data_IF_885740831856
#
_entry.id   IF_885740831856
#
_cell.length_a   1.000
_cell.length_b   1.000
_cell.length_c   1.000
_cell.angle_alpha   90.00
_cell.angle_beta   90.00
_cell.angle_gamma   90.00
#
_symmetry.space_group_name_H-M   'P 1'
#
loop_
_entity.id
_entity.type
_entity.pdbx_description
1 polymer ?
#
# COMPACT_ATOMS: atom_id res chain seq x y z
N UNK A 1 -52.91 -55.47 -2.45
CA UNK A 1 -52.76 -56.14 -3.52
C UNK A 1 -51.28 -57.02 -3.64
N UNK A 2 -50.65 -58.07 -3.70
CA UNK A 2 -49.19 -58.58 -3.85
C UNK A 2 -48.88 -58.97 -5.26
N UNK A 3 -47.36 -58.46 -4.60
CA UNK A 3 -46.84 -58.91 -5.71
C UNK A 3 -46.00 -60.08 -6.18
N UNK A 4 -47.86 -60.75 -6.44
CA UNK A 4 -47.23 -62.01 -6.49
C UNK A 4 -46.74 -62.53 -7.93
N UNK A 5 -45.96 -62.72 -7.98
CA UNK A 5 -45.49 -63.44 -9.50
C UNK A 5 -44.42 -63.61 -10.12
N UNK A 6 -43.38 -61.95 -9.75
CA UNK A 6 -42.59 -61.19 -10.45
C UNK A 6 -41.00 -61.42 -9.39
N UNK A 7 -40.13 -62.49 -10.04
CA UNK A 7 -38.52 -62.72 -9.41
C UNK A 7 -38.12 -60.97 -10.00
N UNK A 8 -37.05 -61.09 -9.00
CA UNK A 8 -35.53 -60.08 -9.54
C UNK A 8 -35.13 -60.39 -10.83
N UNK A 9 -35.39 -61.89 -11.43
CA UNK A 9 -34.65 -62.23 -12.51
C UNK A 9 -35.68 -61.79 -13.61
N UNK A 10 -37.22 -62.13 -13.01
CA UNK A 10 -38.28 -61.29 -14.40
C UNK A 10 -38.16 -59.74 -14.77
N UNK A 11 -37.94 -59.33 -13.45
CA UNK A 11 -37.76 -57.60 -13.56
C UNK A 11 -36.52 -57.46 -14.45
N UNK A 12 -35.75 -58.60 -14.21
CA UNK A 12 -34.12 -57.77 -14.85
C UNK A 12 -33.89 -57.95 -16.21
N UNK A 13 -34.38 -59.54 -16.55
CA UNK A 13 -35.01 -59.83 -18.27
C UNK A 13 -35.91 -58.99 -18.82
N UNK A 14 -36.65 -58.43 -18.45
CA UNK A 14 -37.62 -57.18 -18.95
C UNK A 14 -36.74 -55.85 -18.84
N UNK A 15 -36.04 -55.44 -17.78
CA UNK A 15 -35.16 -54.52 -18.14
C UNK A 15 -34.32 -54.75 -19.36
N UNK A 16 -33.65 -55.78 -19.24
CA UNK A 16 -32.71 -56.17 -20.64
C UNK A 16 -32.94 -56.12 -22.00
N UNK A 17 -35.08 -56.03 -22.09
CA UNK A 17 -35.33 -56.46 -23.38
C UNK A 17 -35.87 -55.10 -23.57
N UNK A 18 -36.01 -54.36 -22.64
CA UNK A 18 -36.53 -53.19 -23.05
C UNK A 18 -35.96 -52.24 -24.03
N UNK A 19 -36.55 -51.15 -24.92
CA UNK A 19 -35.63 -50.29 -25.78
C UNK A 19 -35.58 -48.74 -24.71
N UNK A 20 -36.41 -48.57 -24.19
CA UNK A 20 -36.53 -47.20 -23.49
C UNK A 20 -35.54 -47.32 -22.60
N UNK A 21 -34.42 -46.07 -22.29
CA UNK A 21 -33.70 -46.25 -21.42
C UNK A 21 -34.52 -46.16 -19.93
N UNK A 22 -35.48 -45.43 -20.01
CA UNK A 22 -36.47 -44.85 -19.02
C UNK A 22 -36.96 -46.27 -17.87
N UNK A 23 -37.64 -46.76 -18.91
CA UNK A 23 -38.36 -48.16 -18.84
C UNK A 23 -37.22 -49.02 -18.32
N UNK A 24 -36.21 -49.31 -18.44
CA UNK A 24 -34.47 -49.90 -18.38
C UNK A 24 -34.39 -49.41 -16.75
N UNK A 25 -34.53 -48.30 -16.63
CA UNK A 25 -33.94 -47.76 -14.84
C UNK A 25 -35.31 -48.33 -14.02
N UNK A 26 -36.47 -48.48 -14.23
CA UNK A 26 -37.54 -48.71 -13.40
C UNK A 26 -37.91 -50.17 -13.26
N UNK A 27 -37.25 -50.86 -14.65
CA UNK A 27 -37.17 -52.86 -14.27
C UNK A 27 -35.94 -52.88 -13.42
N UNK A 28 -35.08 -52.71 -13.36
CA UNK A 28 -33.70 -52.62 -13.01
C UNK A 28 -34.07 -52.34 -11.78
N UNK A 29 -34.44 -51.12 -11.29
CA UNK A 29 -34.83 -50.25 -9.51
C UNK A 29 -36.22 -51.89 -8.47
N UNK A 30 -36.89 -52.40 -9.75
CA UNK A 30 -37.62 -53.43 -9.30
C UNK A 30 -37.12 -54.88 -8.77
N UNK A 31 -36.14 -55.23 -9.37
CA UNK A 31 -35.19 -56.14 -9.21
C UNK A 31 -34.30 -55.82 -8.48
N UNK A 32 -33.59 -54.46 -8.23
CA UNK A 32 -33.02 -54.26 -7.00
C UNK A 32 -33.75 -53.64 -5.66
N UNK A 33 -34.53 -53.49 -5.43
CA UNK A 33 -35.74 -53.78 -4.73
C UNK A 33 -35.83 -55.31 -4.13
N UNK A 34 -35.81 -56.25 -4.89
CA UNK A 34 -36.24 -57.41 -4.38
C UNK A 34 -34.80 -58.19 -4.06
N UNK A 35 -33.52 -58.00 -5.24
CA UNK A 35 -32.44 -58.18 -4.61
C UNK A 35 -31.42 -57.09 -4.83
N UNK A 36 -31.29 -56.42 -3.79
CA UNK A 36 -29.91 -55.49 -3.69
C UNK A 36 -28.67 -55.65 -3.97
N UNK A 37 -28.55 -57.10 -3.61
CA UNK A 37 -27.13 -57.58 -3.99
C UNK A 37 -26.43 -57.89 -5.79
N UNK A 38 -27.67 -57.98 -6.55
CA UNK A 38 -27.40 -57.62 -8.10
C UNK A 38 -26.34 -56.90 -8.23
N UNK A 39 -25.26 -57.44 -8.44
CA UNK A 39 -24.06 -56.46 -8.89
C UNK A 39 -24.63 -56.54 -10.64
N UNK A 40 -24.79 -57.28 -11.67
CA UNK A 40 -25.42 -56.87 -13.32
C UNK A 40 -26.63 -55.93 -12.95
N UNK A 41 -27.83 -56.31 -12.25
CA UNK A 41 -28.68 -55.07 -12.22
C UNK A 41 -28.08 -53.85 -12.06
N UNK A 42 -27.49 -53.78 -11.23
CA UNK A 42 -26.63 -52.18 -10.24
C UNK A 42 -25.91 -51.86 -12.13
N UNK A 43 -24.95 -52.39 -11.99
CA UNK A 43 -24.54 -52.65 -13.52
C UNK A 43 -25.35 -51.70 -14.79
N UNK A 44 -26.48 -52.20 -15.19
CA UNK A 44 -26.99 -52.65 -16.16
C UNK A 44 -28.31 -51.19 -15.97
N UNK A 45 -28.52 -51.01 -14.91
CA UNK A 45 -29.26 -49.58 -14.42
C UNK A 45 -28.25 -48.14 -14.49
N UNK A 46 -26.85 -48.58 -14.28
CA UNK A 46 -25.94 -47.18 -14.98
C UNK A 46 -25.57 -47.22 -15.73
N UNK A 47 -25.48 -48.47 -17.42
CA UNK A 47 -25.64 -48.01 -18.87
C UNK A 47 -27.24 -47.57 -18.86
N UNK A 48 -28.09 -47.43 -18.27
CA UNK A 48 -29.40 -46.98 -19.05
C UNK A 48 -29.62 -45.53 -18.24
N UNK A 49 -28.99 -45.34 -17.49
CA UNK A 49 -28.85 -43.60 -16.47
C UNK A 49 -28.07 -43.22 -17.53
N UNK A 50 -26.78 -43.34 -17.85
CA UNK A 50 -25.62 -43.18 -18.53
C UNK A 50 -26.68 -42.22 -20.44
N UNK A 51 -27.41 -43.29 -21.14
CA UNK A 51 -28.18 -43.35 -22.14
C UNK A 51 -29.54 -41.94 -21.60
N UNK A 52 -29.48 -41.36 -20.34
CA UNK A 52 -30.36 -40.75 -20.32
C UNK A 52 -29.77 -39.22 -19.61
N UNK A 53 -28.45 -39.44 -20.20
CA UNK A 53 -27.26 -37.83 -19.76
C UNK A 53 -27.06 -37.98 -18.22
N UNK A 54 -28.20 -38.90 -17.11
CA UNK A 54 -27.89 -38.55 -15.46
C UNK A 54 -26.95 -39.35 -15.03
N UNK A 55 -25.38 -38.40 -15.39
CA UNK A 55 -23.96 -39.00 -14.84
C UNK A 55 -23.76 -39.21 -13.36
N UNK A 56 -24.27 -38.54 -12.55
CA UNK A 56 -24.27 -38.82 -11.30
C UNK A 56 -24.67 -39.68 -10.36
N UNK A 57 -26.08 -40.11 -11.05
CA UNK A 57 -27.25 -41.57 -10.86
C UNK A 57 -26.26 -42.95 -11.15
N UNK A 58 -25.82 -42.34 -12.71
CA UNK A 58 -25.01 -43.55 -13.37
C UNK A 58 -23.87 -43.96 -12.19
N UNK A 59 -22.77 -42.55 -11.79
CA UNK A 59 -21.83 -43.43 -11.02
C UNK A 59 -21.94 -44.02 -9.50
N UNK A 60 -23.56 -43.61 -8.91
CA UNK A 60 -23.87 -43.92 -7.65
C UNK A 60 -24.48 -45.73 -7.93
N UNK A 61 -24.43 -45.71 -9.18
CA UNK A 61 -25.09 -46.97 -9.47
C UNK A 61 -24.11 -48.30 -9.59
N UNK A 62 -23.22 -47.68 -9.92
CA UNK A 62 -21.86 -48.19 -10.25
C UNK A 62 -20.73 -48.17 -8.99
N UNK A 63 -20.87 -47.19 -8.32
CA UNK A 63 -20.27 -47.55 -6.94
C UNK A 63 -21.01 -48.72 -5.78
N UNK A 64 -22.10 -48.69 -6.26
CA UNK A 64 -22.75 -50.14 -5.45
C UNK A 64 -22.54 -51.17 -5.86
N UNK A 65 -22.38 -51.26 -7.57
CA UNK A 65 -22.40 -52.74 -7.95
C UNK A 65 -20.72 -53.17 -8.00
N UNK A 66 -19.72 -51.71 -7.59
CA UNK A 66 -18.21 -51.94 -6.64
C UNK A 66 -17.84 -52.21 -5.59
N UNK A 67 -19.05 -51.61 -4.41
CA UNK A 67 -19.13 -52.05 -2.91
C UNK A 67 -19.51 -53.68 -2.65
N UNK A 68 -20.06 -53.90 -4.34
CA UNK A 68 -20.59 -55.55 -3.98
C UNK A 68 -19.61 -56.63 -5.12
N UNK A 69 -19.39 -55.73 -5.58
CA UNK A 69 -18.08 -56.90 -6.56
C UNK A 69 -16.86 -55.69 -6.85
N UNK A 70 -15.93 -55.13 -6.07
CA UNK A 70 -14.66 -55.04 -6.62
C UNK A 70 -13.99 -55.26 -7.35
N UNK A 71 -13.77 -56.82 -8.26
CA UNK A 71 -12.55 -56.76 -9.45
C UNK A 71 -13.63 -56.74 -10.70
N UNK A 72 -14.98 -55.82 -10.44
CA UNK A 72 -15.70 -55.92 -11.72
C UNK A 72 -14.94 -54.65 -12.96
N UNK A 73 -13.97 -55.09 -13.33
CA UNK A 73 -13.22 -54.18 -14.38
C UNK A 73 -13.95 -53.50 -15.38
N UNK A 74 -15.08 -54.28 -16.05
CA UNK A 74 -16.47 -53.33 -16.72
C UNK A 74 -16.44 -51.85 -16.06
N UNK A 75 -16.93 -52.01 -14.92
CA UNK A 75 -17.61 -51.00 -13.73
C UNK A 75 -16.70 -49.85 -14.10
N UNK A 76 -15.68 -50.70 -13.10
CA UNK A 76 -14.44 -49.58 -13.15
C UNK A 76 -14.76 -48.77 -14.21
N UNK A 77 -13.92 -49.16 -15.29
CA UNK A 77 -13.92 -48.74 -16.92
C UNK A 77 -15.21 -47.72 -17.29
N UNK A 78 -16.76 -48.09 -16.98
CA UNK A 78 -17.91 -47.19 -17.32
C UNK A 78 -17.71 -46.34 -16.22
N UNK A 79 -17.61 -46.31 -14.81
CA UNK A 79 -17.39 -45.47 -14.00
C UNK A 79 -16.56 -43.83 -14.51
N UNK A 80 -15.12 -44.35 -14.87
CA UNK A 80 -14.35 -43.73 -15.47
C UNK A 80 -14.77 -42.57 -16.39
N UNK A 81 -15.53 -43.69 -17.56
CA UNK A 81 -16.27 -42.45 -18.50
C UNK A 81 -16.93 -42.07 -17.74
N UNK A 82 -18.40 -42.13 -17.07
CA UNK A 82 -19.12 -41.14 -16.39
C UNK A 82 -18.28 -39.93 -15.94
N UNK A 83 -17.32 -39.87 -15.00
CA UNK A 83 -16.52 -39.27 -14.39
C UNK A 83 -16.09 -38.15 -15.37
N UNK A 84 -15.54 -38.62 -16.81
CA UNK A 84 -14.70 -38.19 -17.51
C UNK A 84 -16.04 -36.99 -18.82
N UNK A 85 -17.02 -37.74 -18.16
CA UNK A 85 -18.24 -36.39 -19.01
C UNK A 85 -18.32 -35.45 -18.14
N UNK A 86 -18.28 -35.34 -17.14
CA UNK A 86 -18.80 -34.74 -15.80
C UNK A 86 -17.06 -33.55 -15.65
N UNK A 87 -15.97 -34.08 -16.58
CA UNK A 87 -15.25 -33.91 -16.11
C UNK A 87 -13.98 -33.62 -15.30
N UNK A 88 -14.64 -34.70 -14.32
CA UNK A 88 -13.68 -35.31 -12.93
C UNK A 88 -12.42 -35.99 -13.71
N UNK A 89 -11.77 -35.62 -14.20
CA UNK A 89 -10.52 -36.55 -14.80
C UNK A 89 -9.64 -37.40 -13.74
N UNK A 90 -9.47 -36.49 -12.82
CA UNK A 90 -8.33 -37.36 -11.94
C UNK A 90 -9.09 -38.24 -11.56
N UNK A 91 -10.53 -38.34 -10.70
CA UNK A 91 -11.27 -39.46 -10.44
C UNK A 91 -11.38 -40.74 -11.49
N UNK A 92 -11.64 -40.54 -13.36
CA UNK A 92 -11.59 -41.10 -14.26
C UNK A 92 -10.32 -41.50 -14.33
N UNK A 93 -9.30 -40.99 -14.15
CA UNK A 93 -8.26 -41.56 -14.13
C UNK A 93 -7.96 -42.86 -13.63
N UNK A 94 -8.05 -42.28 -11.66
CA UNK A 94 -8.35 -43.29 -10.82
C UNK A 94 -9.16 -44.57 -11.14
N UNK A 95 -10.43 -44.42 -11.72
CA UNK A 95 -11.47 -45.45 -11.94
C UNK A 95 -10.44 -46.11 -13.11
N UNK A 96 -9.69 -46.00 -14.24
CA UNK A 96 -9.51 -46.22 -15.05
C UNK A 96 -7.79 -47.65 -14.94
N UNK A 97 -7.44 -46.41 -14.08
CA UNK A 97 -6.10 -47.43 -13.07
C UNK A 97 -6.38 -48.48 -12.21
N UNK A 98 -8.04 -48.88 -11.27
CA UNK A 98 -8.24 -49.97 -10.80
C UNK A 98 -8.61 -50.90 -11.71
N UNK A 99 -9.00 -50.63 -13.50
CA UNK A 99 -9.47 -51.26 -14.03
C UNK A 99 -8.23 -52.25 -14.59
N UNK A 100 -7.12 -51.29 -15.19
CA UNK A 100 -6.04 -51.98 -15.37
C UNK A 100 -5.06 -52.64 -14.67
N UNK A 101 -5.18 -52.73 -12.71
CA UNK A 101 -4.61 -53.25 -11.54
C UNK A 101 -5.50 -54.79 -11.53
N UNK A 102 -6.65 -55.13 -11.97
CA UNK A 102 -7.53 -56.15 -12.23
C UNK A 102 -7.33 -56.72 -13.40
N UNK A 103 -7.20 -55.99 -15.06
CA UNK A 103 -6.81 -56.99 -16.00
C UNK A 103 -6.18 -55.48 -16.50
N UNK A 104 -4.75 -56.03 -16.45
CA UNK A 104 -3.37 -54.90 -17.62
C UNK A 104 -3.95 -54.95 -18.69
N UNK A 105 -4.48 -55.82 -19.48
CA UNK A 105 -4.36 -55.94 -20.66
C UNK A 105 -5.94 -55.85 -21.46
N UNK A 106 -6.95 -55.13 -20.45
CA UNK A 106 -7.90 -54.47 -20.79
C UNK A 106 -8.04 -52.91 -21.57
N UNK A 107 -7.68 -52.94 -22.93
CA UNK A 107 -7.37 -52.19 -23.97
C UNK A 107 -8.27 -51.19 -23.91
N UNK A 108 -9.52 -51.37 -23.58
CA UNK A 108 -10.58 -49.83 -23.35
C UNK A 108 -10.24 -49.26 -22.08
N UNK A 109 -9.62 -49.56 -21.04
CA UNK A 109 -9.36 -48.85 -20.04
C UNK A 109 -8.16 -48.02 -20.17
N UNK A 110 -7.03 -48.62 -21.22
CA UNK A 110 -6.20 -48.17 -21.36
C UNK A 110 -6.08 -46.96 -22.40
N UNK A 111 -7.03 -46.89 -23.43
CA UNK A 111 -7.52 -46.01 -23.81
C UNK A 111 -8.36 -44.86 -23.41
N UNK A 112 -8.86 -44.92 -22.65
CA UNK A 112 -9.67 -43.91 -22.30
C UNK A 112 -8.91 -43.16 -20.95
N UNK A 113 -7.86 -44.13 -20.68
CA UNK A 113 -7.10 -43.33 -19.17
C UNK A 113 -6.12 -42.12 -20.26
N UNK A 114 -5.71 -42.29 -21.51
CA UNK A 114 -4.90 -41.70 -22.08
C UNK A 114 -5.40 -40.75 -22.58
N UNK A 115 -6.81 -40.53 -22.39
CA UNK A 115 -7.72 -39.32 -23.25
C UNK A 115 -7.92 -38.82 -22.03
N UNK A 116 -8.33 -39.00 -20.86
CA UNK A 116 -9.04 -38.43 -19.38
C UNK A 116 -7.37 -38.13 -18.99
N UNK A 117 -6.07 -38.15 -18.92
CA UNK A 117 -4.51 -37.64 -19.44
C UNK A 117 -4.41 -36.01 -19.85
N UNK A 118 -4.93 -36.60 -21.58
CA UNK A 118 -4.61 -34.98 -22.45
C UNK A 118 -5.81 -34.31 -21.75
N UNK A 119 -7.24 -34.33 -21.37
CA UNK A 119 -8.24 -33.91 -20.98
C UNK A 119 -7.84 -33.28 -19.74
N UNK A 120 -6.92 -33.59 -18.67
CA UNK A 120 -6.44 -32.63 -17.37
C UNK A 120 -5.40 -32.01 -17.94
N UNK A 121 -4.65 -32.33 -18.76
CA UNK A 121 -3.56 -31.50 -19.24
C UNK A 121 -4.66 -30.62 -19.66
N UNK A 122 -5.08 -30.39 -20.14
CA UNK A 122 -5.44 -29.34 -21.23
C UNK A 122 -6.25 -28.57 -20.03
N UNK A 123 -7.18 -29.04 -19.37
CA UNK A 123 -7.71 -28.00 -18.01
C UNK A 123 -6.80 -27.30 -17.73
N UNK A 124 -5.29 -28.31 -17.26
CA UNK A 124 -4.51 -27.50 -15.68
C UNK A 124 -3.57 -26.16 -16.85
N UNK A 125 -3.38 -26.92 -17.81
CA UNK A 125 -2.90 -25.77 -18.27
C UNK A 125 -3.76 -24.06 -18.92
N UNK A 126 -4.87 -24.83 -19.07
CA UNK A 126 -6.13 -23.62 -19.27
C UNK A 126 -6.21 -22.49 -18.03
N UNK A 127 -6.45 -23.04 -16.90
CA UNK A 127 -6.37 -22.42 -15.66
C UNK A 127 -4.96 -22.01 -15.21
N UNK A 128 -3.82 -22.58 -15.57
CA UNK A 128 -2.77 -21.55 -15.36
C UNK A 128 -2.54 -20.43 -16.29
N UNK A 129 -3.12 -20.48 -17.99
CA UNK A 129 -3.35 -19.47 -18.50
C UNK A 129 -4.17 -18.61 -17.77
N UNK A 130 -5.64 -18.27 -17.33
CA UNK A 130 -6.12 -18.14 -16.66
C UNK A 130 -5.51 -17.51 -15.47
N UNK A 131 -5.04 -18.20 -14.90
CA UNK A 131 -4.40 -17.21 -13.40
C UNK A 131 -3.17 -16.38 -14.00
N UNK A 132 -2.79 -16.71 -15.10
CA UNK A 132 -1.51 -15.83 -15.37
C UNK A 132 -2.14 -14.31 -16.08
N UNK A 133 -3.33 -14.64 -16.58
CA UNK A 133 -3.77 -13.66 -17.45
C UNK A 133 -4.33 -12.75 -16.01
N UNK A 134 -5.17 -13.25 -15.03
CA UNK A 134 -5.66 -12.16 -14.10
C UNK A 134 -4.28 -11.51 -13.04
N UNK A 135 -3.38 -12.58 -12.97
CA UNK A 135 -1.95 -12.01 -12.22
C UNK A 135 -1.75 -10.56 -13.14
N UNK A 136 -1.70 -10.57 -14.56
CA UNK A 136 -1.06 -9.32 -15.38
C UNK A 136 -2.07 -8.36 -15.70
N UNK A 137 -3.66 -8.79 -15.32
CA UNK A 137 -4.73 -7.60 -15.21
C UNK A 137 -4.57 -6.99 -14.05
N UNK A 138 -4.34 -7.73 -13.00
CA UNK A 138 -4.08 -7.37 -11.68
C UNK A 138 -2.89 -5.81 -11.61
N UNK A 139 -1.81 -6.76 -12.31
CA UNK A 139 -0.19 -5.51 -12.43
C UNK A 139 -0.57 -4.57 -12.98
N UNK A 140 -1.74 -4.86 -14.37
CA UNK A 140 -1.81 -3.58 -14.97
C UNK A 140 -2.42 -2.68 -14.22
N UNK A 141 -3.31 -3.13 -13.45
CA UNK A 141 -4.38 -2.09 -12.37
C UNK A 141 -3.21 -1.78 -11.41
N UNK A 142 -2.58 -2.60 -10.73
CA UNK A 142 -1.99 -1.56 -9.91
C UNK A 142 -0.73 -1.01 -10.38
N UNK A 143 0.15 -0.93 -12.00
CA UNK A 143 0.63 0.32 -12.21
C UNK A 143 -0.33 1.59 -12.71
N UNK A 144 -1.45 1.03 -13.46
CA UNK A 144 -1.92 2.36 -13.62
C UNK A 144 -2.08 2.96 -12.17
N UNK A 145 -2.42 2.35 -11.08
CA UNK A 145 -2.89 3.39 -9.80
C UNK A 145 -1.78 3.79 -9.53
N UNK A 146 -0.18 3.52 -9.79
CA UNK A 146 1.00 3.58 -9.44
C UNK A 146 1.67 5.34 -10.34
N UNK A 147 1.12 4.98 -11.95
CA UNK A 147 1.54 6.02 -12.55
C UNK A 147 0.13 7.28 -12.46
N UNK A 148 -1.08 7.19 -11.96
CA UNK A 148 -1.88 8.04 -11.73
C UNK A 148 -1.46 8.86 -10.57
N UNK A 149 -0.61 8.18 -9.11
CA UNK A 149 -0.43 8.46 -8.05
C UNK A 149 0.71 9.63 -8.44
N UNK A 150 2.15 9.02 -8.81
CA UNK A 150 3.25 9.77 -9.54
C UNK A 150 2.97 11.24 -10.33
N UNK A 151 1.82 11.10 -11.18
CA UNK A 151 1.41 11.99 -11.97
C UNK A 151 0.82 13.22 -10.79
N UNK A 152 0.04 12.84 -10.05
CA UNK A 152 -0.53 14.12 -8.98
C UNK A 152 0.85 14.44 -8.05
N UNK A 153 1.74 13.58 -8.25
CA UNK A 153 3.14 13.62 -7.09
C UNK A 153 3.69 14.82 -8.32
N UNK A 154 4.05 14.83 -9.43
CA UNK A 154 4.54 15.52 -10.43
C UNK A 154 3.79 17.18 -10.41
N UNK A 155 2.60 16.93 -10.19
CA UNK A 155 1.96 18.05 -10.52
C UNK A 155 2.02 19.04 -9.17
N UNK A 156 2.50 18.56 -8.57
CA UNK A 156 2.95 19.35 -6.96
C UNK A 156 4.58 20.03 -7.12
N UNK A 157 5.04 19.65 -8.05
CA UNK A 157 6.43 20.21 -8.64
C UNK A 157 7.57 19.45 -7.71
N UNK A 158 7.32 17.88 -7.49
CA UNK A 158 7.94 17.46 -6.32
C UNK A 158 8.79 16.40 -7.36
N UNK A 159 10.04 16.26 -6.94
CA UNK A 159 11.21 15.41 -7.88
C UNK A 159 10.85 14.54 -7.54
N UNK A 160 10.49 13.25 -8.48
CA UNK A 160 10.25 11.96 -8.59
C UNK A 160 11.00 10.88 -9.53
N UNK A 161 12.44 11.11 -10.46
CA UNK A 161 12.84 10.65 -11.09
C UNK A 161 13.36 9.02 -10.61
N UNK A 162 13.05 8.90 -9.65
CA UNK A 162 13.88 7.19 -8.93
C UNK A 162 12.21 6.68 -9.37
N UNK A 163 11.55 6.67 -8.59
CA UNK A 163 10.07 5.97 -9.02
C UNK A 163 9.86 6.15 -10.41
N UNK A 164 9.79 6.95 -10.95
CA UNK A 164 10.06 7.13 -12.55
C UNK A 164 10.73 5.94 -13.48
N UNK A 165 11.48 5.40 -12.93
CA UNK A 165 12.74 5.06 -13.47
C UNK A 165 12.46 3.42 -12.71
N UNK A 166 11.60 3.39 -12.21
CA UNK A 166 11.16 2.00 -11.30
C UNK A 166 9.96 1.61 -11.86
N UNK A 167 8.96 2.49 -12.43
CA UNK A 167 7.91 2.34 -13.35
C UNK A 167 8.70 1.66 -14.85
N UNK A 168 8.98 2.03 -15.08
CA UNK A 168 9.99 1.49 -16.29
C UNK A 168 10.69 0.42 -16.29
N UNK A 169 11.05 -0.27 -15.36
CA UNK A 169 11.75 -1.21 -14.89
C UNK A 169 10.56 -2.20 -14.48
N UNK A 170 9.65 -2.08 -13.73
CA UNK A 170 8.24 -2.31 -13.58
C UNK A 170 7.66 -2.91 -15.20
N UNK A 171 7.37 -2.20 -15.83
CA UNK A 171 6.95 -2.38 -17.35
C UNK A 171 8.03 -3.56 -18.35
N UNK A 172 9.02 -3.55 -17.89
CA UNK A 172 10.37 -4.23 -18.59
C UNK A 172 10.04 -5.78 -17.84
N UNK A 173 9.92 -5.62 -16.83
CA UNK A 173 9.88 -7.34 -16.08
C UNK A 173 8.40 -8.07 -16.38
N UNK A 174 7.36 -6.74 -16.43
CA UNK A 174 6.08 -7.51 -17.01
C UNK A 174 5.79 -8.14 -18.17
N UNK A 175 6.70 -7.60 -19.29
CA UNK A 175 7.18 -8.37 -20.71
C UNK A 175 8.24 -8.95 -20.73
N UNK A 176 8.39 -9.52 -19.64
CA UNK A 176 9.24 -10.70 -19.30
C UNK A 176 8.66 -11.91 -18.39
N UNK A 177 7.09 -11.72 -18.07
CA UNK A 177 6.47 -12.54 -17.24
C UNK A 177 6.79 -12.98 -16.04
N UNK A 178 8.00 -11.37 -15.41
CA UNK A 178 8.40 -11.87 -14.09
C UNK A 178 7.52 -11.01 -13.22
N UNK A 179 6.39 -11.44 -12.93
CA UNK A 179 4.85 -10.44 -12.00
C UNK A 179 5.44 -10.34 -10.04
N UNK A 180 6.66 -11.38 -10.03
CA UNK A 180 6.85 -11.08 -8.53
C UNK A 180 7.99 -9.64 -8.67
N UNK A 181 8.80 -9.63 -9.42
CA UNK A 181 9.88 -8.72 -8.99
C UNK A 181 9.20 -7.26 -9.73
N UNK A 182 8.14 -7.63 -10.81
CA UNK A 182 7.58 -5.85 -10.85
C UNK A 182 6.62 -5.19 -10.14
N UNK A 183 6.12 -6.58 -9.05
CA UNK A 183 5.52 -6.02 -7.66
C UNK A 183 6.38 -5.31 -6.67
N UNK A 184 7.06 -5.73 -6.29
CA UNK A 184 8.30 -5.35 -5.46
C UNK A 184 9.15 -3.86 -5.88
N UNK A 185 9.34 -3.54 -7.49
CA UNK A 185 9.68 -2.85 -7.83
C UNK A 185 8.24 -1.46 -7.79
N UNK A 186 7.66 -2.11 -8.12
CA UNK A 186 6.34 -0.82 -8.12
C UNK A 186 5.97 -0.57 -6.55
N UNK A 187 5.96 -1.48 -5.59
CA UNK A 187 5.87 -0.67 -4.11
C UNK A 187 7.20 -0.21 -3.79
N UNK A 188 8.71 -0.41 -4.44
CA UNK A 188 9.50 0.63 -4.10
C UNK A 188 9.34 1.98 -4.71
N UNK A 189 8.39 1.93 -6.07
CA UNK A 189 8.80 3.56 -6.36
C UNK A 189 7.29 4.07 -5.99
N UNK A 190 6.17 3.45 -4.85
CA UNK A 190 5.23 4.10 -4.42
C UNK A 190 5.59 4.49 -3.20
N UNK A 191 6.82 3.67 -2.14
CA UNK A 191 6.78 4.11 -1.33
C UNK A 191 7.89 4.84 -1.33
N UNK A 192 8.87 5.38 -2.26
CA UNK A 192 9.98 6.51 -2.90
C UNK A 192 8.76 7.72 -2.88
N UNK A 193 7.69 7.81 -3.76
CA UNK A 193 7.31 8.53 -4.32
C UNK A 193 5.88 9.35 -3.49
N UNK A 194 5.92 8.45 -2.25
CA UNK A 194 5.30 9.04 -0.32
C UNK A 194 6.29 9.94 -0.08
N UNK A 195 7.40 9.06 0.69
CA UNK A 195 8.25 9.83 1.44
C UNK A 195 8.82 11.00 0.92
N UNK A 196 8.94 11.20 -0.73
CA UNK A 196 9.61 12.61 -1.69
C UNK A 196 8.36 13.27 -1.10
N UNK A 197 7.12 13.33 -1.37
CA UNK A 197 5.90 13.93 -1.31
C UNK A 197 5.76 14.33 0.37
N UNK A 198 6.36 13.71 1.61
CA UNK A 198 6.34 14.24 2.91
C UNK A 198 7.12 15.02 3.33
N UNK A 199 8.41 14.58 2.25
CA UNK A 199 9.73 15.56 3.11
C UNK A 199 9.89 17.21 2.34
N UNK A 200 8.97 17.16 0.96
CA UNK A 200 8.35 18.27 -0.14
C UNK A 200 7.54 19.18 0.86
N UNK A 201 6.92 18.58 1.54
CA UNK A 201 5.74 19.14 2.34
C UNK A 201 6.45 19.83 3.48
N UNK A 202 7.00 19.08 4.36
CA UNK A 202 7.69 19.42 5.55
C UNK A 202 8.78 20.43 5.10
N UNK A 203 9.45 20.56 3.78
CA UNK A 203 9.95 21.66 3.68
C UNK A 203 9.28 22.85 3.40
N UNK A 204 8.63 22.67 2.83
CA UNK A 204 7.33 23.79 2.16
C UNK A 204 7.11 24.59 3.48
N UNK A 205 6.27 23.92 4.35
CA UNK A 205 5.68 24.66 5.78
C UNK A 205 6.98 25.19 6.23
N UNK A 206 8.31 24.42 6.52
CA UNK A 206 9.12 25.24 7.46
C UNK A 206 9.90 26.58 6.49
N UNK A 207 9.91 26.55 5.26
CA UNK A 207 10.34 27.76 4.64
C UNK A 207 9.04 28.87 5.02
N UNK A 208 7.68 28.21 4.15
CA UNK A 208 6.31 29.39 4.78
C UNK A 208 6.32 30.10 6.24
N UNK A 209 6.91 29.39 7.26
CA UNK A 209 6.90 30.10 8.89
C UNK A 209 8.18 30.22 8.52
N UNK A 210 9.07 30.32 8.11
CA UNK A 210 10.24 31.10 8.11
C UNK A 210 10.26 32.46 7.39
N UNK A 211 9.60 32.42 6.22
CA UNK A 211 8.87 33.75 5.56
C UNK A 211 8.16 34.08 6.76
N UNK A 212 7.30 34.27 7.25
CA UNK A 212 6.40 34.71 8.50
C UNK A 212 7.46 35.24 9.64
N UNK A 213 8.20 34.44 10.17
CA UNK A 213 8.98 35.05 10.85
C UNK A 213 10.20 36.24 10.38
N UNK A 214 10.52 35.69 9.04
CA UNK A 214 11.19 37.21 8.91
C UNK A 214 10.87 38.25 8.60
N UNK A 215 9.38 38.31 8.19
CA UNK A 215 8.30 39.49 7.83
C UNK A 215 8.05 40.11 9.17
N UNK A 216 7.74 39.21 10.38
CA UNK A 216 7.43 39.98 11.77
C UNK A 216 8.71 40.70 12.58
N UNK A 217 10.18 39.62 12.53
CA UNK A 217 10.85 40.07 12.99
C UNK A 217 11.55 41.73 12.08
N UNK A 218 11.21 41.99 10.85
CA UNK A 218 11.26 42.95 9.66
C UNK A 218 10.43 44.14 10.21
N UNK A 219 9.20 44.14 10.40
CA UNK A 219 8.18 45.07 10.84
C UNK A 219 8.35 45.85 12.53
N UNK A 220 9.51 44.38 13.36
CA UNK A 220 9.85 44.90 14.71
C UNK A 220 11.46 45.84 14.21
N UNK A 221 12.00 46.08 13.05
CA UNK A 221 13.04 47.01 13.00
C UNK A 221 14.40 46.13 13.27
N UNK A 222 14.11 44.62 13.24
CA UNK A 222 15.59 43.98 13.35
C UNK A 222 15.70 43.37 11.84
N UNK A 223 16.89 43.49 11.49
CA UNK A 223 17.79 43.20 10.12
C UNK A 223 17.97 41.82 10.75
N UNK A 224 18.19 40.86 9.04
CA UNK A 224 18.47 39.29 9.95
C UNK A 224 18.86 39.07 7.99
N UNK A 225 19.94 38.55 8.05
CA UNK A 225 20.35 37.52 6.38
C UNK A 225 19.18 36.66 5.48
N UNK A 226 18.78 36.73 4.75
CA UNK A 226 18.49 35.84 4.01
C UNK A 226 18.70 34.84 3.53
N UNK A 227 20.42 34.60 3.59
CA UNK A 227 21.38 33.91 3.27
C UNK A 227 20.30 31.80 3.59
N UNK A 228 20.40 31.90 4.63
CA UNK A 228 19.49 30.48 5.03
C UNK A 228 18.26 30.58 4.77
N UNK A 229 17.43 31.08 3.93
CA UNK A 229 16.26 30.95 3.35
C UNK A 229 16.73 30.65 2.01
N UNK A 230 17.46 31.39 1.48
CA UNK A 230 17.74 31.38 0.08
C UNK A 230 18.34 30.05 -0.17
N UNK A 231 19.11 29.43 0.91
CA UNK A 231 20.00 28.27 0.80
C UNK A 231 18.76 27.06 0.54
N UNK A 232 17.76 26.98 1.77
CA UNK A 232 16.24 26.33 1.95
C UNK A 232 16.13 26.02 1.09
N UNK A 233 15.35 27.57 0.14
CA UNK A 233 14.70 27.37 -1.29
C UNK A 233 15.20 26.85 -2.30
N UNK A 234 16.44 26.67 -2.63
CA UNK A 234 17.73 26.25 -3.21
C UNK A 234 17.40 24.32 -2.99
N UNK A 235 17.53 24.47 -1.95
CA UNK A 235 17.69 23.05 -1.68
C UNK A 235 16.28 22.28 -1.79
N UNK A 236 15.09 22.92 -1.49
CA UNK A 236 13.66 22.27 -1.79
C UNK A 236 13.91 22.60 -3.56
N UNK A 237 14.17 23.24 -4.34
CA UNK A 237 14.30 23.30 -5.78
C UNK A 237 15.63 21.92 -6.47
N UNK A 238 16.24 21.90 -5.92
CA UNK A 238 17.11 20.71 -5.87
C UNK A 238 16.38 19.29 -5.27
N UNK A 239 15.44 19.47 -4.87
CA UNK A 239 14.90 17.66 -3.96
C UNK A 239 15.56 17.74 -2.79
N UNK A 240 16.73 18.05 -2.26
CA UNK A 240 17.36 17.90 -0.86
C UNK A 240 16.54 18.45 0.34
N UNK A 241 15.45 18.13 0.66
CA UNK A 241 14.34 18.12 1.92
C UNK A 241 15.16 18.30 3.26
N UNK A 242 15.76 17.44 3.41
CA UNK A 242 16.45 17.49 4.42
C UNK A 242 17.84 18.56 4.68
N UNK A 243 18.38 19.25 3.70
CA UNK A 243 19.04 20.21 4.10
C UNK A 243 18.42 21.49 4.03
N UNK A 244 16.55 21.68 3.37
CA UNK A 244 15.81 22.39 2.77
C UNK A 244 15.28 22.89 4.66
N UNK A 245 14.84 21.59 4.88
CA UNK A 245 14.49 21.96 6.44
C UNK A 245 15.47 21.91 7.34
N UNK A 246 16.51 21.54 7.43
CA UNK A 246 17.57 21.95 8.46
C UNK A 246 17.99 24.00 8.49
N UNK A 247 18.41 24.69 6.61
CA UNK A 247 18.65 25.65 7.16
C UNK A 247 17.35 26.35 7.27
N UNK A 248 16.10 26.05 7.23
CA UNK A 248 14.93 27.01 7.75
C UNK A 248 14.50 26.88 9.37
N UNK A 249 15.36 25.66 9.72
CA UNK A 249 14.79 25.87 11.68
C UNK A 249 16.27 26.31 11.98
N UNK A 250 17.44 26.68 11.48
CA UNK A 250 18.79 27.03 11.27
C UNK A 250 18.38 28.91 11.63
N UNK A 251 17.60 29.13 10.52
CA UNK A 251 16.92 30.37 10.43
C UNK A 251 16.45 31.13 11.86
N UNK A 252 15.15 30.23 11.77
CA UNK A 252 14.37 30.17 12.76
C UNK A 252 15.15 30.18 14.00
N UNK A 253 16.30 29.65 14.63
CA UNK A 253 16.92 30.21 15.61
C UNK A 253 17.89 31.21 16.09
N UNK A 254 18.23 31.15 14.49
CA UNK A 254 19.05 33.16 14.79
C UNK A 254 18.00 34.03 14.63
N UNK A 255 16.99 34.14 14.12
CA UNK A 255 15.43 34.93 14.20
C UNK A 255 15.25 34.68 16.14
N UNK A 256 15.33 33.84 16.52
CA UNK A 256 14.60 33.60 18.07
C UNK A 256 15.89 34.21 18.94
N UNK A 257 16.96 34.19 18.30
CA UNK A 257 18.58 34.48 19.25
C UNK A 257 18.29 36.20 19.43
N UNK A 258 18.03 36.42 17.82
CA UNK A 258 18.24 38.14 17.58
C UNK A 258 16.90 38.79 18.33
N UNK A 259 16.12 38.49 18.44
CA UNK A 259 14.94 38.62 18.94
C UNK A 259 15.01 38.90 20.51
N UNK A 260 15.56 37.95 20.90
CA UNK A 260 15.70 37.78 22.51
C UNK A 260 16.80 38.96 22.76
N UNK A 261 17.97 38.92 22.32
CA UNK A 261 18.85 40.21 22.26
C UNK A 261 18.07 41.67 22.28
N UNK A 262 17.48 41.80 21.12
CA UNK A 262 16.63 43.23 20.88
C UNK A 262 15.58 43.54 21.88
N UNK A 263 15.13 42.30 22.34
CA UNK A 263 14.20 42.70 23.46
C UNK A 263 14.59 42.95 24.77
N UNK A 264 16.19 42.58 25.29
CA UNK A 264 16.66 43.10 26.41
C UNK A 264 17.60 44.82 26.10
N UNK A 265 17.35 44.75 24.36
CA UNK A 265 18.14 46.22 24.77
C UNK A 265 17.39 47.20 24.20
N UNK A 266 16.42 46.85 24.28
CA UNK A 266 15.10 47.74 24.79
C UNK A 266 14.24 47.61 25.74
N UNK A 267 14.92 47.04 26.62
CA UNK A 267 14.60 47.50 28.19
C UNK A 267 15.81 48.48 28.78
N UNK A 268 17.11 48.03 28.38
CA UNK A 268 17.87 48.99 28.59
C UNK A 268 17.98 50.36 28.17
N UNK A 269 17.25 50.54 26.75
CA UNK A 269 16.83 51.71 26.17
C UNK A 269 16.13 52.57 27.22
N UNK A 270 14.76 51.83 27.65
CA UNK A 270 14.01 52.31 28.26
C UNK A 270 13.94 52.81 29.98
N UNK A 271 15.52 52.39 30.47
CA UNK A 271 16.04 52.54 31.65
C UNK A 271 16.67 53.54 31.16
N UNK A 272 17.71 53.82 30.37
CA UNK A 272 18.03 55.15 30.21
C UNK A 272 17.22 55.93 29.82
N UNK A 273 16.62 55.91 28.83
CA UNK A 273 15.40 57.18 28.80
C UNK A 273 14.74 57.58 29.80
N UNK A 274 14.45 56.57 31.01
CA UNK A 274 14.13 56.93 32.20
C UNK A 274 14.75 57.72 32.78
N UNK A 275 16.23 57.37 33.36
CA UNK A 275 17.45 58.28 33.60
C UNK A 275 17.38 58.93 33.04
N UNK A 276 17.67 59.62 31.84
CA UNK A 276 17.93 61.05 31.48
C UNK A 276 16.64 61.86 31.64
N UNK A 277 15.63 61.06 31.87
CA UNK A 277 14.14 62.17 31.84
C UNK A 277 14.03 62.58 33.34
N UNK A 278 14.51 61.65 34.38
CA UNK A 278 14.73 62.03 36.09
C UNK A 278 15.89 63.31 36.24
N UNK A 279 16.60 63.60 35.35
CA UNK A 279 18.02 63.78 35.49
C UNK A 279 17.38 65.58 34.50
N UNK A 280 16.52 65.64 33.48
CA UNK A 280 15.96 66.74 33.06
C UNK A 280 14.75 67.13 33.78
N UNK A 281 14.36 66.81 34.46
CA UNK A 281 13.34 66.95 35.63
C UNK A 281 14.08 67.60 36.74
N UNK A 282 15.32 67.37 37.13
CA UNK A 282 16.29 67.72 38.32
C UNK A 282 16.93 69.23 37.78
N UNK A 283 16.63 69.65 36.11
CA UNK A 283 17.17 71.09 35.91
C UNK A 283 18.84 70.63 35.25
N UNK A 284 18.86 69.11 35.19
CA UNK A 284 20.88 69.34 34.56
C UNK A 284 20.74 69.04 33.25
N UNK A 285 21.50 69.41 32.67
CA UNK A 285 22.19 69.38 31.10
C UNK A 285 22.34 67.82 30.85
N UNK A 286 21.62 66.91 29.87
CA UNK A 286 22.25 65.68 29.83
C UNK A 286 22.28 65.09 28.12
N UNK A 287 22.90 66.56 27.92
CA UNK A 287 23.29 66.61 26.40
C UNK A 287 24.09 65.44 26.01
N UNK A 288 25.11 65.00 26.83
CA UNK A 288 25.61 63.98 26.80
C UNK A 288 25.32 62.68 26.51
N UNK A 289 24.45 62.12 27.86
CA UNK A 289 23.69 61.10 27.34
C UNK A 289 23.08 60.82 26.24
N UNK A 290 21.98 61.78 26.16
CA UNK A 290 21.24 61.61 24.95
C UNK A 290 22.16 61.37 23.49
N UNK A 291 23.18 61.97 23.38
CA UNK A 291 23.81 61.78 21.93
C UNK A 291 24.79 60.55 22.11
N UNK A 292 24.72 59.82 23.38
CA UNK A 292 25.32 58.23 23.23
C UNK A 292 23.80 57.47 23.14
N UNK A 293 22.77 57.89 24.24
CA UNK A 293 21.52 57.14 23.80
C UNK A 293 21.32 57.08 22.29
N UNK A 294 21.24 58.19 21.60
CA UNK A 294 20.91 58.33 20.18
C UNK A 294 21.54 57.11 19.35
N UNK A 295 23.10 57.46 19.49
CA UNK A 295 24.35 56.32 18.79
C UNK A 295 24.44 55.14 19.39
N UNK A 296 23.66 54.75 20.22
CA UNK A 296 23.27 53.60 20.53
C UNK A 296 21.76 52.80 19.91
N UNK A 297 20.74 54.06 19.49
CA UNK A 297 19.82 53.30 18.81
C UNK A 297 19.79 53.43 17.85
N UNK A 298 20.88 54.09 16.85
CA UNK A 298 21.08 54.00 15.50
C UNK A 298 22.01 52.85 15.35
N UNK A 299 23.04 52.42 16.27
CA UNK A 299 23.69 51.20 16.12
C UNK A 299 23.31 49.64 16.40
N UNK A 300 22.27 49.93 17.20
CA UNK A 300 20.85 48.90 17.09
C UNK A 300 20.31 48.60 15.85
N UNK A 301 20.05 49.68 14.94
CA UNK A 301 19.11 49.58 13.76
C UNK A 301 20.20 48.81 13.08
N UNK A 302 21.51 49.01 12.84
CA UNK A 302 23.01 49.28 11.87
C UNK A 302 23.38 47.54 12.24
N UNK A 303 23.02 46.79 13.41
CA UNK A 303 23.59 45.76 13.83
C UNK A 303 24.87 46.10 14.38
N UNK A 304 25.32 46.98 15.01
CA UNK A 304 26.33 47.36 15.59
C UNK A 304 26.07 46.79 17.03
N UNK A 305 25.81 45.77 17.58
CA UNK A 305 24.38 45.58 18.19
C UNK A 305 25.90 45.50 19.82
N UNK A 306 26.55 45.39 20.24
CA UNK A 306 27.93 44.98 21.11
C UNK A 306 28.55 46.81 21.64
N UNK A 307 28.70 47.58 20.45
CA UNK A 307 29.16 48.77 20.66
C UNK A 307 27.73 49.64 21.13
N UNK A 308 26.40 49.34 20.85
CA UNK A 308 25.00 49.93 20.70
C UNK A 308 24.88 49.52 22.58
N UNK A 309 25.03 48.28 23.49
CA UNK A 309 24.78 48.06 24.36
C UNK A 309 25.74 49.04 25.34
N UNK A 310 26.66 48.84 25.01
CA UNK A 310 28.02 49.83 25.71
C UNK A 310 27.70 51.57 26.12
N UNK A 311 26.98 51.87 24.74
CA UNK A 311 26.73 53.15 24.29
C UNK A 311 25.34 53.21 25.25
N UNK A 312 24.23 52.34 25.49
CA UNK A 312 23.24 52.56 26.18
C UNK A 312 23.32 52.46 27.75
N UNK A 313 24.29 51.39 28.53
CA UNK A 313 25.22 51.61 30.04
C UNK A 313 25.68 53.26 30.21
N UNK A 314 26.46 53.21 29.07
CA UNK A 314 27.27 54.28 29.80
C UNK A 314 26.18 55.83 29.56
N UNK A 315 25.31 55.94 28.61
CA UNK A 315 24.41 57.13 28.89
C UNK A 315 23.68 56.99 30.15
N UNK A 316 23.21 55.47 30.12
CA UNK A 316 22.42 55.76 31.61
C UNK A 316 23.21 55.74 33.12
N UNK A 317 24.37 55.91 33.10
CA UNK A 317 25.83 55.62 34.26
C UNK A 317 26.00 57.29 34.12
N UNK A 318 25.84 57.80 32.79
CA UNK A 318 26.23 59.51 32.65
C UNK A 318 24.76 60.70 33.24
N UNK A 319 23.89 59.78 32.63
CA UNK A 319 22.17 60.47 33.26
C UNK A 319 22.99 60.16 35.03
N UNK A 320 22.81 59.16 35.39
CA UNK A 320 22.85 59.34 37.14
C UNK A 320 24.18 59.85 37.45
N UNK A 321 24.85 59.88 37.13
CA UNK A 321 26.15 60.75 37.65
C UNK A 321 26.21 61.92 37.48
N UNK A 322 25.68 62.54 36.52
CA UNK A 322 25.33 63.95 36.32
C UNK A 322 24.00 65.05 37.53
N UNK A 323 22.75 63.90 37.85
CA UNK A 323 22.07 64.13 38.66
C UNK A 323 22.60 63.92 40.42
N UNK A 324 23.36 62.94 40.26
CA UNK A 324 23.99 63.16 41.54
C UNK A 324 24.69 63.65 42.40
N UNK A 325 25.51 64.28 41.12
CA UNK A 325 26.23 65.91 41.36
C UNK A 325 25.31 66.63 41.15
N UNK A 326 24.80 67.22 40.52
CA UNK A 326 24.07 67.90 40.82
C UNK A 326 23.06 67.78 42.54
N UNK A 327 22.74 66.96 42.87
CA UNK A 327 21.82 66.83 43.85
C UNK A 327 23.29 67.08 45.28
N UNK A 328 24.36 66.69 44.95
CA UNK A 328 25.56 67.31 46.31
C UNK A 328 25.55 68.58 46.22
N UNK A 329 25.75 68.96 45.24
CA UNK A 329 25.87 70.48 44.88
C UNK A 329 24.69 71.46 44.86
N UNK A 330 23.60 70.92 45.07
CA UNK A 330 22.62 71.33 45.87
C UNK A 330 22.43 71.45 47.46
N UNK A 331 23.11 70.02 47.93
CA UNK A 331 22.65 70.14 49.50
C UNK A 331 24.17 70.52 49.99
N UNK A 332 24.88 71.28 49.15
CA UNK A 332 26.14 72.04 49.49
C UNK A 332 26.43 73.45 49.70
N UNK A 333 24.81 73.91 48.80
CA UNK A 333 24.04 75.42 48.85
C UNK A 333 23.40 75.52 50.18
#
# INVERSE_FOLDING_TARGET
>A
MGLKGRTARDWFDEGYEAKDPKKKVEYYTKALEIDPKDVIAWYFKGIALRKLGRCEEEIRCYDKALEINPEYVYVWNNKGIALRKLKRYEEAIGCYDKALDIDPKYERAKKNRKIAEVKLREQKEKEQREEKIERERMTSDFVSSIESEISRIKSSGVKISKSIELIKQVKSELNKNNFERAKELAEEAKKIASERKSGYNLAFKSISESERILNKTKNKGVIISTDLLLKSKQALDTGDYEESVRSAEELKNLVNNRETKYRKAREWIKSAESAIRKSKDFGCDTSKADELLNRAKSGFGTGNYEKSVSDVRRSEEVAKEIKERSKRDQSRK
#
